data_IF_125724606445
#
_entry.id   IF_125724606445
#
_cell.length_a   1.000
_cell.length_b   1.000
_cell.length_c   1.000
_cell.angle_alpha   90.00
_cell.angle_beta   90.00
_cell.angle_gamma   90.00
#
_symmetry.space_group_name_H-M   'P 1'
#
loop_
_entity.id
_entity.type
_entity.pdbx_description
1 polymer ?
#
# COMPACT_ATOMS: atom_id res chain seq x y z
N UNK A 1 -27.34 -11.13 26.62
CA UNK A 1 -26.10 -11.70 26.22
C UNK A 1 -24.91 -10.82 26.69
N UNK A 2 -24.24 -10.83 27.04
CA UNK A 2 -22.82 -10.13 27.80
C UNK A 2 -22.27 -9.69 26.30
N UNK A 3 -22.06 -8.80 25.71
CA UNK A 3 -21.27 -8.24 24.50
C UNK A 3 -19.97 -8.05 25.11
N UNK A 4 -18.87 -9.13 24.37
CA UNK A 4 -17.57 -9.51 24.96
C UNK A 4 -16.74 -8.44 24.61
N UNK A 5 -16.45 -7.28 25.19
CA UNK A 5 -15.78 -6.26 24.95
C UNK A 5 -16.25 -4.79 24.33
N UNK A 6 -15.58 -3.79 24.91
CA UNK A 6 -15.76 -1.71 24.66
C UNK A 6 -14.93 -2.28 23.14
N UNK A 7 -15.53 -2.22 21.79
CA UNK A 7 -14.77 -1.45 21.01
C UNK A 7 -14.77 -0.10 21.10
N UNK A 8 -14.01 0.52 21.16
CA UNK A 8 -13.56 1.92 20.78
C UNK A 8 -13.76 2.62 19.56
N UNK A 9 -14.20 3.46 19.56
CA UNK A 9 -14.87 4.65 18.35
C UNK A 9 -13.94 5.11 17.52
N UNK A 10 -13.90 4.96 16.35
CA UNK A 10 -12.59 5.54 15.36
C UNK A 10 -12.31 6.69 15.30
N UNK A 11 -11.13 7.15 15.09
CA UNK A 11 -10.66 8.77 15.46
C UNK A 11 -9.87 9.03 14.07
N UNK A 12 -10.31 10.39 13.41
CA UNK A 12 -9.86 10.56 11.96
C UNK A 12 -8.03 10.66 12.37
N UNK A 13 -7.74 10.12 12.19
CA UNK A 13 -6.09 9.53 12.20
C UNK A 13 -5.67 8.47 12.38
N UNK A 14 -6.34 7.54 12.74
CA UNK A 14 -6.34 5.83 13.07
C UNK A 14 -6.24 5.32 11.74
N UNK A 15 -5.12 3.89 11.37
CA UNK A 15 -5.42 3.20 10.10
C UNK A 15 -6.67 2.47 10.16
N UNK A 16 -7.56 2.70 8.96
CA UNK A 16 -8.71 2.28 8.58
C UNK A 16 -8.87 0.45 8.83
N UNK A 17 -7.26 -0.09 8.06
CA UNK A 17 -7.49 -1.10 8.14
C UNK A 17 -7.21 -1.56 9.74
N UNK A 18 -6.22 -1.34 10.54
CA UNK A 18 -6.14 -1.77 11.72
C UNK A 18 -7.45 -1.64 12.72
N UNK A 19 -8.39 -0.65 12.32
CA UNK A 19 -9.56 -0.29 12.98
C UNK A 19 -10.54 -1.80 12.57
N UNK A 20 -10.62 -2.14 10.62
CA UNK A 20 -11.17 -3.08 10.53
C UNK A 20 -11.13 -4.40 10.90
N UNK A 21 -9.74 -4.41 11.22
CA UNK A 21 -9.49 -6.01 11.92
C UNK A 21 -9.88 -6.39 13.30
N UNK A 22 -9.83 -5.16 14.20
CA UNK A 22 -10.61 -5.22 15.60
C UNK A 22 -11.65 -5.47 15.28
N UNK A 23 -12.46 -4.88 14.31
CA UNK A 23 -13.94 -4.98 14.17
C UNK A 23 -14.39 -6.54 13.75
N UNK A 24 -13.16 -6.63 12.92
CA UNK A 24 -13.81 -8.25 12.32
C UNK A 24 -13.45 -9.65 13.62
N UNK A 25 -12.87 -9.28 14.58
CA UNK A 25 -12.39 -9.73 15.80
C UNK A 25 -13.58 -9.90 16.85
N UNK A 26 -14.11 -8.21 16.92
CA UNK A 26 -15.30 -8.13 17.61
C UNK A 26 -16.71 -9.10 17.31
N UNK A 27 -16.77 -9.08 15.59
CA UNK A 27 -17.73 -10.21 14.71
C UNK A 27 -18.10 -11.30 15.58
N UNK A 28 -16.32 -12.09 15.59
CA UNK A 28 -15.93 -13.12 15.56
C UNK A 28 -16.07 -13.52 17.07
N UNK A 29 -15.60 -12.85 18.43
CA UNK A 29 -16.36 -13.08 19.84
C UNK A 29 -17.69 -12.73 20.25
N UNK A 30 -18.30 -12.36 19.39
CA UNK A 30 -19.91 -11.79 19.49
C UNK A 30 -20.22 -13.21 18.85
N UNK A 31 -20.13 -14.01 17.90
CA UNK A 31 -20.56 -15.28 17.38
C UNK A 31 -21.70 -14.45 16.26
N UNK A 32 -21.22 -12.96 15.41
CA UNK A 32 -22.47 -12.35 15.07
C UNK A 32 -21.99 -12.43 13.76
N UNK A 33 -23.61 -13.62 12.94
CA UNK A 33 -22.79 -14.01 11.67
C UNK A 33 -23.99 -13.18 10.66
N UNK A 34 -24.76 -12.20 11.40
CA UNK A 34 -25.91 -11.51 10.74
C UNK A 34 -25.18 -10.32 9.84
N UNK A 35 -25.57 -10.08 8.34
CA UNK A 35 -24.81 -8.57 8.04
C UNK A 35 -25.93 -7.70 8.09
N UNK A 36 -27.45 -7.45 8.60
CA UNK A 36 -27.72 -6.16 9.06
C UNK A 36 -27.07 -5.81 10.79
N UNK A 37 -26.74 -6.60 11.48
CA UNK A 37 -26.22 -6.64 12.79
C UNK A 37 -24.69 -5.94 12.78
N UNK A 38 -24.35 -6.58 11.52
CA UNK A 38 -22.51 -6.14 11.18
C UNK A 38 -22.69 -5.18 11.01
N UNK A 39 -23.69 -4.73 10.38
CA UNK A 39 -23.48 -3.14 9.51
C UNK A 39 -24.13 -1.94 10.82
N UNK A 40 -25.00 -2.69 11.16
CA UNK A 40 -25.60 -1.49 12.52
C UNK A 40 -24.76 -1.44 13.57
N UNK A 41 -23.42 -1.93 13.82
CA UNK A 41 -22.10 -1.95 15.09
C UNK A 41 -21.22 -1.24 14.17
N UNK A 42 -21.09 -1.41 12.99
CA UNK A 42 -20.36 -0.73 12.04
C UNK A 42 -20.43 0.97 12.45
N UNK A 43 -21.91 1.29 11.95
CA UNK A 43 -22.66 2.21 12.16
C UNK A 43 -22.61 3.43 13.12
N UNK A 44 -22.64 2.29 14.46
CA UNK A 44 -22.77 3.03 15.76
C UNK A 44 -21.35 3.15 16.33
N UNK A 45 -20.27 2.84 15.53
CA UNK A 45 -18.84 2.87 16.49
C UNK A 45 -17.90 3.79 15.33
N UNK A 46 -18.40 4.07 14.07
CA UNK A 46 -18.00 4.70 13.35
C UNK A 46 -17.81 6.24 13.74
N UNK A 47 -18.43 6.31 14.83
CA UNK A 47 -18.10 7.97 15.79
C UNK A 47 -19.07 8.56 14.19
N UNK A 48 -19.24 10.32 14.55
CA UNK A 48 -19.93 11.43 14.23
C UNK A 48 -19.48 11.48 13.06
N UNK A 49 -17.94 11.85 12.85
CA UNK A 49 -17.38 12.60 11.54
C UNK A 49 -17.37 10.91 10.83
N UNK A 50 -17.06 9.86 10.74
CA UNK A 50 -16.66 9.05 9.98
C UNK A 50 -18.56 8.54 9.49
N UNK A 51 -19.81 9.06 9.97
CA UNK A 51 -20.72 8.81 9.41
C UNK A 51 -21.13 9.35 8.88
N UNK A 52 -20.92 10.90 8.97
CA UNK A 52 -20.81 12.13 7.91
C UNK A 52 -20.17 11.91 7.03
N UNK A 53 -19.33 11.18 6.94
CA UNK A 53 -18.29 11.27 5.75
C UNK A 53 -18.88 10.12 4.86
N UNK A 54 -19.26 8.91 5.44
CA UNK A 54 -20.35 8.04 4.83
C UNK A 54 -21.31 8.37 4.03
N UNK A 55 -22.02 9.29 4.57
CA UNK A 55 -23.30 9.76 4.18
C UNK A 55 -23.44 10.70 2.76
N UNK A 56 -22.46 11.72 3.14
CA UNK A 56 -21.55 12.31 2.01
C UNK A 56 -21.00 11.63 0.60
N UNK A 57 -20.45 10.07 0.68
CA UNK A 57 -20.27 9.77 -0.19
C UNK A 57 -20.95 9.47 -0.86
N UNK A 58 -22.12 8.49 -0.25
CA UNK A 58 -23.22 7.74 -0.93
C UNK A 58 -24.48 8.20 -1.04
N UNK A 59 -24.37 9.58 -1.17
CA UNK A 59 -25.48 10.50 -1.35
C UNK A 59 -26.00 10.24 -3.04
N UNK A 60 -26.70 10.07 -3.12
CA UNK A 60 -28.76 9.88 -2.56
C UNK A 60 -29.08 8.82 -1.72
N UNK A 61 -28.29 8.13 -1.60
CA UNK A 61 -28.78 6.41 -0.94
C UNK A 61 -28.32 6.52 -0.02
N UNK A 62 -28.88 5.68 1.16
CA UNK A 62 -28.44 5.67 2.62
C UNK A 62 -27.57 5.11 3.13
N UNK A 63 -26.69 5.28 3.81
CA UNK A 63 -26.04 4.15 4.95
C UNK A 63 -26.56 2.72 4.57
N UNK A 64 -27.80 2.44 5.37
CA UNK A 64 -28.87 1.51 6.02
C UNK A 64 -28.77 0.56 4.61
N UNK A 65 -28.89 0.91 3.40
CA UNK A 65 -28.97 0.15 2.10
C UNK A 65 -28.03 -0.37 1.53
N UNK A 66 -26.91 -0.58 1.96
CA UNK A 66 -25.32 -0.82 1.38
C UNK A 66 -25.01 -2.07 2.60
N UNK A 67 -24.56 -2.74 1.90
CA UNK A 67 -23.71 -4.05 2.79
C UNK A 67 -23.00 -3.48 3.62
N UNK A 68 -22.28 -4.08 4.20
CA UNK A 68 -21.08 -3.70 5.55
C UNK A 68 -19.75 -4.49 4.47
N UNK A 69 -19.48 -4.81 3.91
CA UNK A 69 -18.36 -4.86 2.83
C UNK A 69 -18.00 -3.70 2.11
N UNK A 70 -19.40 -3.60 1.41
CA UNK A 70 -19.27 -2.30 0.50
C UNK A 70 -19.15 -0.83 1.34
N UNK A 71 -19.21 -0.86 2.72
CA UNK A 71 -19.20 0.34 3.32
C UNK A 71 -17.59 0.18 3.56
N UNK A 72 -17.28 -0.41 4.46
CA UNK A 72 -15.57 -1.03 4.36
C UNK A 72 -15.37 -0.42 3.42
N UNK A 73 -14.94 -0.90 2.07
CA UNK A 73 -14.40 -0.80 1.02
C UNK A 73 -14.56 0.60 0.81
N UNK A 74 -15.96 1.12 0.66
CA UNK A 74 -15.86 2.84 0.45
C UNK A 74 -14.96 3.49 1.31
N UNK A 75 -14.80 3.34 2.58
CA UNK A 75 -14.53 4.40 4.15
C UNK A 75 -12.84 4.08 3.31
N UNK A 76 -12.26 2.62 2.97
CA UNK A 76 -11.11 2.25 2.56
C UNK A 76 -10.87 3.08 1.66
N UNK A 77 -11.08 3.10 0.72
CA UNK A 77 -11.23 3.73 -0.92
C UNK A 77 -11.00 5.41 -0.81
N UNK A 78 -12.02 5.99 0.50
CA UNK A 78 -11.26 7.55 0.65
C UNK A 78 -9.69 7.49 1.52
N UNK A 79 -9.80 6.94 2.71
CA UNK A 79 -8.31 6.95 3.70
C UNK A 79 -7.45 6.88 2.99
N UNK A 80 -7.20 5.28 1.95
CA UNK A 80 -6.57 5.08 1.09
C UNK A 80 -7.03 5.13 -0.13
N UNK A 81 -6.87 6.29 -1.27
CA UNK A 81 -7.39 6.10 -2.37
C UNK A 81 -6.51 5.53 -3.15
N UNK A 82 -6.92 4.67 -4.05
CA UNK A 82 -6.34 3.64 -5.25
C UNK A 82 -4.79 4.98 -5.77
N UNK A 83 -3.75 4.51 -5.48
CA UNK A 83 -2.92 5.63 -6.24
C UNK A 83 -2.11 5.34 -7.25
N UNK A 84 -3.44 5.97 -8.48
CA UNK A 84 -3.04 6.09 -9.24
C UNK A 84 -1.95 5.59 -10.51
N UNK A 85 -1.63 4.92 -11.12
CA UNK A 85 0.18 4.28 -11.59
C UNK A 85 -0.04 5.15 -12.24
N UNK A 86 -0.50 6.17 -13.12
CA UNK A 86 0.05 7.61 -13.72
C UNK A 86 0.78 8.35 -12.13
N UNK A 87 0.29 9.03 -10.92
CA UNK A 87 0.69 9.64 -10.16
C UNK A 87 1.78 8.73 -9.12
N UNK A 88 1.86 7.32 -9.37
CA UNK A 88 2.79 6.66 -8.83
C UNK A 88 4.21 6.75 -9.42
N UNK A 89 3.95 6.35 -10.91
CA UNK A 89 5.06 6.48 -12.38
C UNK A 89 5.27 7.97 -11.99
N UNK A 90 4.79 8.99 -12.05
CA UNK A 90 5.28 10.72 -12.07
C UNK A 90 6.15 10.98 -10.80
N UNK A 91 5.87 10.06 -9.54
CA UNK A 91 6.85 10.19 -8.05
C UNK A 91 7.55 9.73 -8.11
N UNK A 92 7.36 8.62 -8.89
CA UNK A 92 8.72 7.50 -9.41
C UNK A 92 9.79 8.06 -10.01
N UNK A 93 9.98 8.96 -11.22
CA UNK A 93 10.59 9.61 -12.20
C UNK A 93 10.76 11.40 -11.85
N UNK A 94 10.18 11.55 -10.58
CA UNK A 94 10.28 12.60 -9.99
C UNK A 94 11.29 12.87 -8.69
N UNK A 95 11.29 11.55 -7.62
CA UNK A 95 12.27 11.16 -6.98
C UNK A 95 13.52 11.55 -7.08
N UNK A 96 13.72 12.45 -6.52
CA UNK A 96 15.34 13.05 -6.47
C UNK A 96 16.17 12.77 -4.75
N UNK A 97 17.10 11.80 -5.23
CA UNK A 97 17.83 11.96 -4.28
C UNK A 97 18.73 13.04 -3.42
N UNK A 98 18.27 12.94 -1.91
CA UNK A 98 18.69 14.27 -1.15
C UNK A 98 20.51 13.79 -0.76
N UNK A 99 21.08 15.02 -0.84
CA UNK A 99 22.71 15.04 -0.83
C UNK A 99 23.01 14.05 0.06
N UNK A 100 22.45 14.29 1.66
CA UNK A 100 23.16 13.73 2.59
C UNK A 100 22.36 12.19 3.01
N UNK A 101 21.28 11.71 1.99
CA UNK A 101 20.75 10.23 1.79
C UNK A 101 21.32 9.26 1.73
N UNK A 102 21.51 8.08 2.25
CA UNK A 102 22.35 6.78 2.27
C UNK A 102 21.98 6.40 0.82
N UNK A 103 22.54 5.50 -0.05
CA UNK A 103 22.03 5.38 -1.36
C UNK A 103 21.15 4.31 -0.98
N UNK A 104 21.28 3.22 0.08
CA UNK A 104 20.30 2.16 0.52
C UNK A 104 19.16 2.45 0.72
N UNK A 105 18.92 3.57 1.75
CA UNK A 105 17.61 3.98 2.26
C UNK A 105 16.86 5.03 0.86
N UNK A 106 17.61 5.17 -0.23
CA UNK A 106 17.17 5.74 -1.59
C UNK A 106 16.21 4.70 -2.17
N UNK A 107 17.17 3.73 -2.13
CA UNK A 107 16.49 2.88 -2.88
C UNK A 107 15.14 2.01 -2.12
N UNK A 108 15.27 1.92 -1.38
CA UNK A 108 13.97 1.21 0.07
C UNK A 108 13.07 2.27 -0.30
N UNK A 109 13.25 3.18 -0.26
CA UNK A 109 12.16 4.66 -0.78
C UNK A 109 11.95 4.14 -2.30
N UNK A 110 12.55 4.03 -3.56
CA UNK A 110 12.55 3.75 -4.91
C UNK A 110 11.48 2.63 -5.22
N UNK A 111 11.52 1.35 -4.25
CA UNK A 111 10.78 0.28 -4.23
C UNK A 111 9.74 0.24 -3.60
N UNK A 112 9.47 1.14 -2.71
CA UNK A 112 7.70 1.48 -1.87
C UNK A 112 7.34 2.23 -3.01
N UNK A 113 8.20 3.15 -4.05
CA UNK A 113 7.45 4.33 -4.70
C UNK A 113 6.47 3.23 -6.10
N UNK A 114 7.65 2.23 -6.08
CA UNK A 114 7.51 1.41 -7.50
C UNK A 114 6.50 0.36 -7.37
N UNK A 115 5.92 -0.45 -5.83
CA UNK A 115 4.83 -1.12 -5.65
C UNK A 115 3.92 -0.66 -6.25
N UNK A 116 3.31 0.30 -6.37
CA UNK A 116 1.82 0.31 -7.30
C UNK A 116 2.19 0.86 -8.55
N UNK A 117 3.31 0.67 -9.29
CA UNK A 117 3.54 1.48 -10.44
C UNK A 117 3.10 0.01 -11.50
N UNK A 118 3.20 -1.35 -11.22
CA UNK A 118 3.04 -2.15 -11.67
C UNK A 118 4.36 -2.34 -13.19
N UNK A 119 5.47 -1.93 -12.36
CA UNK A 119 6.46 -2.11 -13.88
C UNK A 119 7.00 -3.76 -13.86
N UNK A 120 5.94 -5.11 -12.92
CA UNK A 120 6.53 -6.53 -13.48
C UNK A 120 8.10 -6.55 -13.80
N UNK A 121 8.42 -7.51 -14.95
CA UNK A 121 9.90 -7.44 -15.07
C UNK A 121 10.78 -6.35 -15.27
N UNK A 122 10.07 -5.05 -15.66
CA UNK A 122 11.22 -4.02 -15.59
C UNK A 122 11.58 -2.82 -14.55
N UNK A 123 10.96 -3.58 -13.36
CA UNK A 123 11.14 -2.80 -12.04
C UNK A 123 13.17 -2.58 -11.57
N UNK A 124 13.48 -3.65 -11.64
CA UNK A 124 15.14 -4.26 -11.49
C UNK A 124 15.53 -3.06 -12.40
N UNK A 125 15.26 -2.97 -13.96
CA UNK A 125 16.30 -1.72 -14.79
C UNK A 125 15.64 -0.14 -14.54
N UNK A 126 14.41 -0.12 -14.05
CA UNK A 126 14.02 1.39 -13.85
C UNK A 126 15.01 1.60 -12.61
N UNK A 127 15.16 0.46 -11.47
CA UNK A 127 15.66 1.21 -10.54
C UNK A 127 17.10 1.25 -10.48
N UNK A 128 17.99 0.63 -11.74
CA UNK A 128 19.36 0.62 -11.96
C UNK A 128 19.33 2.64 -13.28
N UNK A 129 17.99 2.79 -13.92
CA UNK A 129 18.22 3.93 -14.55
C UNK A 129 18.09 5.29 -13.41
N UNK A 130 17.27 4.79 -12.14
CA UNK A 130 17.18 6.04 -11.68
C UNK A 130 18.50 5.99 -10.46
N UNK A 131 18.99 4.85 -10.18
CA UNK A 131 19.83 5.19 -9.71
C UNK A 131 21.72 5.46 -10.57
N UNK A 132 21.56 5.96 -12.13
CA UNK A 132 22.44 6.33 -12.99
C UNK A 132 22.90 7.56 -13.02
N UNK A 133 21.36 8.42 -12.73
CA UNK A 133 21.52 9.89 -12.42
C UNK A 133 21.90 10.37 -11.33
N UNK A 134 22.55 9.37 -10.20
CA UNK A 134 23.16 9.85 -9.64
C UNK A 134 24.84 10.42 -9.67
N UNK A 135 25.50 11.82 -9.50
CA UNK A 135 26.46 11.95 -9.67
C UNK A 135 27.44 10.91 -9.24
N UNK A 136 28.72 11.11 -10.17
CA UNK A 136 29.27 10.48 -10.19
C UNK A 136 30.53 9.81 -9.33
N UNK A 137 30.05 10.77 -8.23
CA UNK A 137 30.77 10.53 -6.75
C UNK A 137 30.30 9.89 -6.01
N UNK A 138 29.09 9.60 -5.73
CA UNK A 138 28.63 8.55 -4.98
C UNK A 138 28.92 6.94 -5.56
N UNK A 139 28.83 6.46 -6.51
CA UNK A 139 28.71 5.07 -6.64
C UNK A 139 29.57 4.27 -6.62
N UNK A 140 30.14 4.01 -5.41
CA UNK A 140 31.35 3.35 -4.92
C UNK A 140 30.83 2.49 -3.92
N UNK A 141 29.55 2.68 -3.49
CA UNK A 141 29.20 2.09 -2.43
C UNK A 141 27.92 0.83 -2.48
N UNK A 142 27.57 0.85 -4.10
CA UNK A 142 26.37 -0.08 -4.12
C UNK A 142 27.48 -1.58 -4.58
N UNK A 143 27.66 -2.65 -4.03
CA UNK A 143 27.91 -3.96 -4.49
C UNK A 143 26.52 -4.62 -4.74
N UNK A 144 25.94 -5.38 -6.02
CA UNK A 144 24.65 -5.99 -6.02
C UNK A 144 24.89 -7.24 -5.47
N UNK A 145 24.29 -8.20 -4.45
CA UNK A 145 24.09 -9.27 -3.93
C UNK A 145 24.13 -9.94 -5.16
N UNK A 146 25.96 -11.04 -5.64
CA UNK A 146 25.88 -12.10 -6.13
C UNK A 146 24.99 -13.11 -6.44
N UNK A 147 24.48 -12.66 -7.71
CA UNK A 147 23.54 -13.59 -8.46
C UNK A 147 24.63 -14.92 -8.79
N UNK A 148 24.58 -15.95 -8.45
CA UNK A 148 25.26 -16.94 -8.86
C UNK A 148 24.57 -17.63 -9.94
N UNK A 149 25.00 -16.65 -11.44
CA UNK A 149 24.40 -17.47 -12.48
C UNK A 149 25.47 -18.32 -12.67
N UNK A 150 24.81 -19.76 -12.74
CA UNK A 150 25.21 -21.14 -13.05
C UNK A 150 26.37 -20.99 -14.68
N UNK A 151 27.12 -21.75 -14.45
CA UNK A 151 28.12 -21.13 -15.29
C UNK A 151 28.04 -21.78 -17.07
N UNK A 152 28.18 -20.76 -18.02
CA UNK A 152 28.32 -21.29 -18.95
C UNK A 152 29.87 -21.25 -19.81
N UNK A 153 30.66 -21.92 -19.85
CA UNK A 153 31.94 -21.86 -20.38
C UNK A 153 31.70 -20.77 -21.65
N UNK A 154 32.99 -19.76 -21.28
CA UNK A 154 33.34 -19.03 -23.12
C UNK A 154 34.34 -20.36 -23.39
N UNK A 155 34.21 -21.38 -24.19
CA UNK A 155 35.42 -21.38 -25.12
C UNK A 155 35.35 -20.31 -25.95
N UNK A 156 36.52 -19.33 -25.92
CA UNK A 156 37.13 -18.57 -26.64
C UNK A 156 37.77 -19.32 -28.09
N UNK A 157 37.77 -19.88 -28.94
CA UNK A 157 38.15 -19.28 -30.08
C UNK A 157 38.76 -18.90 -31.12
N UNK A 158 40.05 -18.32 -31.21
CA UNK A 158 40.87 -17.55 -31.65
C UNK A 158 41.10 -17.99 -33.06
N UNK A 159 41.00 -17.01 -34.10
CA UNK A 159 41.96 -17.07 -35.43
C UNK A 159 41.37 -16.66 -36.77
N UNK A 160 41.64 -15.54 -37.53
CA UNK A 160 42.12 -15.33 -38.54
C UNK A 160 41.40 -16.16 -39.97
N UNK A 161 41.01 -14.76 -41.03
CA UNK A 161 41.35 -14.45 -42.35
C UNK A 161 40.88 -13.10 -42.80
#
# INVERSE_FOLDING_TARGET
MATLGILKEFQEGENWTEFTERLEQYFLANDIEDNGKKRAILLTVCGSATYSLMKNLLAPAKPTDKSFSELVTLVKNHHQPKASIIVSRFKFHTSTREPEQLISDYLAQLRKLAEPCEFGNSLEEMLRDAQGSIPERARKVYRPPSQNICGCRCTAQIFQS
#
